data_IF_953525825925
#
_entry.id   IF_953525825925
#
_cell.length_a   1.000
_cell.length_b   1.000
_cell.length_c   1.000
_cell.angle_alpha   90.00
_cell.angle_beta   90.00
_cell.angle_gamma   90.00
#
_symmetry.space_group_name_H-M   'P 1'
#
loop_
_entity.id
_entity.type
_entity.pdbx_description
1 polymer ?
#
# COMPACT_ATOMS: atom_id res chain seq x y z
N UNK A 1 12.80 -6.87 -7.33
CA UNK A 1 12.78 -6.46 -5.58
C UNK A 1 11.90 -7.34 -5.07
N UNK A 2 12.27 -7.85 -3.71
CA UNK A 2 11.01 -8.79 -3.30
C UNK A 2 9.75 -7.31 -2.83
N UNK A 3 9.00 -7.96 -3.18
CA UNK A 3 7.39 -6.99 -2.97
C UNK A 3 7.46 -6.67 -1.84
N UNK A 4 6.73 -5.25 -1.74
CA UNK A 4 6.43 -4.85 -0.44
C UNK A 4 5.27 -4.18 -0.30
N UNK A 5 4.04 -4.87 0.38
CA UNK A 5 3.00 -4.02 1.00
C UNK A 5 2.95 -3.55 1.84
N UNK A 6 2.15 -2.60 2.45
CA UNK A 6 1.69 -2.19 3.64
C UNK A 6 -0.05 -1.55 3.71
N UNK A 7 -0.18 -1.53 5.38
CA UNK A 7 -1.57 -1.07 5.36
C UNK A 7 -1.90 -0.63 6.59
N UNK A 8 -2.40 0.38 6.97
CA UNK A 8 -2.56 0.51 8.62
C UNK A 8 -3.75 -0.46 8.94
N UNK A 9 -3.69 -0.52 10.23
CA UNK A 9 -5.12 -1.17 11.21
C UNK A 9 -6.06 0.09 11.73
N UNK A 10 -7.10 -0.23 10.84
CA UNK A 10 -7.97 1.39 11.35
C UNK A 10 -8.58 1.05 12.81
N UNK A 11 -8.10 2.51 12.94
CA UNK A 11 -8.48 2.81 14.91
C UNK A 11 -7.20 2.01 16.04
N UNK A 12 -6.49 1.38 15.57
CA UNK A 12 -5.21 0.53 16.24
C UNK A 12 -3.62 0.85 16.35
N UNK A 13 -3.28 2.10 15.83
CA UNK A 13 -2.27 2.76 16.13
C UNK A 13 -0.87 1.36 15.72
N UNK A 14 -1.96 0.34 14.56
CA UNK A 14 -0.86 -0.41 14.26
C UNK A 14 -0.61 -0.74 12.65
N UNK A 15 0.39 -1.48 12.24
CA UNK A 15 0.28 -1.93 10.69
C UNK A 15 1.24 -3.03 10.23
N UNK A 16 0.24 -3.58 9.63
CA UNK A 16 0.82 -4.72 8.69
C UNK A 16 1.97 -4.58 7.31
N UNK A 17 3.16 -4.66 8.26
CA UNK A 17 4.08 -4.95 6.40
C UNK A 17 4.40 -6.19 5.88
N UNK A 18 4.52 -6.20 4.69
CA UNK A 18 5.11 -7.01 3.96
C UNK A 18 6.17 -7.69 3.28
N UNK A 19 6.73 -8.50 3.50
CA UNK A 19 7.93 -8.61 2.42
C UNK A 19 8.71 -10.11 1.82
N UNK A 20 8.57 -10.25 0.71
CA UNK A 20 8.51 -11.54 0.04
C UNK A 20 7.16 -12.49 0.75
N UNK A 21 8.10 -13.42 1.52
CA UNK A 21 6.98 -14.64 2.21
C UNK A 21 6.49 -14.14 3.61
N UNK A 22 7.03 -13.07 4.02
CA UNK A 22 6.88 -12.78 5.67
C UNK A 22 5.91 -11.66 5.49
N UNK A 23 4.89 -11.36 6.67
CA UNK A 23 4.62 -10.56 7.01
C UNK A 23 5.44 -10.11 8.76
N UNK A 24 5.34 -8.68 9.17
CA UNK A 24 5.19 -8.05 10.25
C UNK A 24 3.77 -7.39 10.42
N UNK A 25 3.37 -7.63 12.10
CA UNK A 25 2.64 -6.24 12.89
C UNK A 25 3.36 -5.56 13.56
N UNK A 26 3.12 -4.23 13.43
CA UNK A 26 3.93 -3.34 14.55
C UNK A 26 2.96 -2.30 15.08
N UNK A 27 3.60 -1.79 16.15
CA UNK A 27 3.06 -0.82 16.88
C UNK A 27 4.05 0.40 17.04
N UNK A 28 2.86 1.62 16.82
CA UNK A 28 3.85 2.65 16.52
C UNK A 28 2.92 4.00 16.38
N UNK A 29 3.88 5.10 16.63
CA UNK A 29 3.19 6.17 17.14
C UNK A 29 3.73 7.10 15.18
N UNK A 30 2.34 7.78 14.94
CA UNK A 30 2.92 8.93 14.09
C UNK A 30 4.33 9.76 14.13
N UNK A 31 5.02 10.22 13.87
CA UNK A 31 5.65 10.87 13.81
C UNK A 31 6.91 10.93 14.68
N UNK A 32 7.12 9.55 15.65
CA UNK A 32 7.82 9.17 16.67
C UNK A 32 8.96 8.04 16.31
N UNK A 33 9.86 7.69 16.92
CA UNK A 33 10.96 6.68 16.45
C UNK A 33 10.85 5.62 17.33
N UNK A 34 9.47 5.31 17.60
CA UNK A 34 9.23 4.19 18.88
C UNK A 34 8.54 2.76 19.07
N UNK A 35 8.56 3.02 17.05
CA UNK A 35 7.69 1.39 16.64
C UNK A 35 8.38 0.60 17.42
N UNK A 36 7.15 -0.46 17.79
CA UNK A 36 7.89 -1.42 17.50
C UNK A 36 6.91 -3.07 17.46
N UNK A 37 7.65 -4.63 17.49
CA UNK A 37 6.97 -5.26 16.59
C UNK A 37 5.77 -6.09 17.82
N UNK A 38 4.47 -6.24 17.45
CA UNK A 38 3.45 -6.54 17.81
C UNK A 38 3.41 -7.70 17.72
N UNK A 39 3.75 -8.56 16.37
CA UNK A 39 3.48 -9.98 15.59
C UNK A 39 4.30 -10.49 14.52
N UNK A 40 5.09 -11.61 14.46
CA UNK A 40 6.25 -11.53 13.43
C UNK A 40 7.60 -11.41 13.51
N UNK A 41 8.33 -11.36 12.79
CA UNK A 41 8.04 -11.90 11.93
C UNK A 41 7.90 -13.39 11.33
N UNK A 42 6.77 -13.65 10.46
CA UNK A 42 6.42 -15.06 10.07
C UNK A 42 5.79 -14.94 8.95
N UNK A 43 6.03 -16.06 8.06
CA UNK A 43 5.41 -16.76 6.82
C UNK A 43 3.98 -15.89 6.68
N UNK A 44 3.64 -15.61 5.80
CA UNK A 44 2.13 -15.08 5.63
C UNK A 44 1.27 -16.02 5.55
N UNK A 45 1.18 -16.85 5.01
CA UNK A 45 0.36 -18.07 4.18
C UNK A 45 -0.12 -19.10 6.23
N UNK A 46 0.87 -18.75 7.24
CA UNK A 46 0.51 -19.08 8.07
C UNK A 46 -0.75 -18.89 8.59
N UNK A 47 -0.92 -17.55 8.48
CA UNK A 47 -1.74 -16.80 9.18
C UNK A 47 -3.23 -15.41 8.34
N UNK A 48 -2.54 -15.98 7.00
CA UNK A 48 -3.41 -15.22 6.06
C UNK A 48 -3.95 -16.15 5.05
N UNK A 49 -4.73 -17.24 5.69
CA UNK A 49 -5.89 -18.44 4.76
C UNK A 49 -5.90 -17.98 3.34
N UNK A 50 -6.61 -16.52 3.04
CA UNK A 50 -6.72 -16.30 1.88
C UNK A 50 -5.82 -15.62 0.57
N UNK A 51 -4.79 -15.11 1.30
CA UNK A 51 -3.32 -14.97 0.67
C UNK A 51 -2.46 -16.52 0.08
N UNK A 52 -2.61 -17.55 0.93
CA UNK A 52 -2.32 -19.05 1.06
C UNK A 52 -3.32 -19.45 -0.37
N UNK A 53 -4.69 -19.39 -0.13
CA UNK A 53 -5.40 -19.45 -1.31
C UNK A 53 -5.47 -19.24 -2.25
N UNK A 54 -4.67 -17.50 -2.95
CA UNK A 54 -4.46 -17.33 -3.69
C UNK A 54 -3.33 -17.60 -4.57
N UNK A 55 -2.71 -18.48 -3.68
CA UNK A 55 -1.20 -18.33 -4.33
C UNK A 55 -0.28 -17.51 -4.55
N UNK A 56 0.05 -16.20 -3.83
CA UNK A 56 0.45 -15.09 -3.49
C UNK A 56 2.01 -16.13 -2.63
N UNK A 57 3.14 -15.40 -3.81
CA UNK A 57 4.41 -15.29 -3.11
C UNK A 57 4.78 -14.65 -2.33
N UNK A 58 4.08 -13.23 -2.83
CA UNK A 58 4.39 -12.28 -1.94
C UNK A 58 3.05 -10.91 -1.55
N UNK A 59 3.02 -10.01 -1.06
CA UNK A 59 1.80 -8.81 -1.78
C UNK A 59 3.58 -7.40 -2.03
N UNK A 60 3.06 -7.14 -3.47
CA UNK A 60 3.57 -5.96 -4.03
C UNK A 60 3.06 -4.77 -3.59
N UNK A 61 1.18 -4.47 -3.28
CA UNK A 61 1.02 -3.37 -2.97
C UNK A 61 -0.32 -3.78 -2.25
N UNK A 62 -0.92 -2.45 -1.55
CA UNK A 62 -2.24 -2.76 -1.22
C UNK A 62 -3.06 -1.69 -1.04
N UNK A 63 -4.09 -2.00 -1.18
CA UNK A 63 -5.17 -0.71 -1.63
C UNK A 63 -6.61 -1.11 -0.62
N UNK A 64 -6.47 -0.12 0.85
CA UNK A 64 -7.36 0.01 1.65
C UNK A 64 -8.64 0.14 1.00
N UNK A 65 -9.47 0.12 1.32
CA UNK A 65 -10.80 0.30 1.31
C UNK A 65 -11.55 0.92 2.65
N UNK A 66 -12.02 2.86 1.82
CA UNK A 66 -12.83 3.25 2.79
C UNK A 66 -13.96 2.92 3.09
N UNK A 67 -14.83 3.20 4.51
CA UNK A 67 -16.09 2.72 4.23
C UNK A 67 -16.79 1.05 3.92
N UNK A 68 -15.43 0.32 4.33
CA UNK A 68 -15.95 -0.98 4.04
C UNK A 68 -15.13 -1.74 5.56
N UNK A 69 -14.93 -1.50 6.52
CA UNK A 69 -14.22 -2.17 7.81
C UNK A 69 -13.18 -3.89 6.81
N UNK A 70 -12.23 -3.60 7.21
CA UNK A 70 -11.03 -4.19 6.46
C UNK A 70 -11.27 -5.61 5.26
N UNK A 71 -11.73 -4.15 4.68
CA UNK A 71 -11.70 -4.46 2.92
C UNK A 71 -10.43 -4.40 2.21
N UNK A 72 -9.46 -4.95 1.40
CA UNK A 72 -8.39 -4.14 1.00
C UNK A 72 -8.01 -5.29 -0.16
N UNK A 73 -7.75 -4.74 -2.04
CA UNK A 73 -7.27 -5.22 -2.63
C UNK A 73 -5.75 -5.67 -2.53
N UNK A 74 -5.32 -6.56 -2.45
CA UNK A 74 -3.89 -7.14 -1.90
C UNK A 74 -3.04 -7.48 -3.98
N UNK A 75 -2.47 -6.74 -4.15
CA UNK A 75 -1.33 -6.85 -5.14
C UNK A 75 -0.06 -7.99 -5.45
N UNK A 76 -0.02 -8.92 -6.16
CA UNK A 76 1.00 -9.87 -6.22
C UNK A 76 1.52 -9.75 -7.79
N UNK A 77 2.14 -9.18 -8.36
CA UNK A 77 2.67 -9.29 -9.64
C UNK A 77 1.56 -9.08 -10.80
N UNK A 78 1.04 -9.96 -11.61
CA UNK A 78 0.05 -9.28 -12.53
C UNK A 78 -1.84 -9.93 -12.17
N UNK A 79 -1.74 -10.06 -10.85
CA UNK A 79 -2.71 -10.83 -10.49
C UNK A 79 -2.91 -9.56 -9.16
N UNK A 80 -4.29 -9.85 -8.64
CA UNK A 80 -4.61 -9.29 -7.21
C UNK A 80 -5.95 -9.96 -6.46
N UNK A 81 -6.57 -10.14 -5.46
CA UNK A 81 -7.43 -10.51 -4.42
C UNK A 81 -7.79 -9.27 -3.91
N UNK A 82 -9.43 -9.33 -3.65
CA UNK A 82 -10.10 -8.37 -2.73
C UNK A 82 -10.34 -9.58 -1.61
N UNK A 83 -10.39 -8.84 -0.66
CA UNK A 83 -10.26 -9.31 1.09
C UNK A 83 -10.08 -8.83 1.81
N UNK A 84 -11.28 -9.74 2.78
CA UNK A 84 -12.02 -8.87 4.07
C UNK A 84 -11.26 -9.89 4.99
N UNK A 85 -10.25 -9.04 5.57
CA UNK A 85 -9.30 -9.32 6.52
C UNK A 85 -9.72 -9.19 8.26
N UNK A 86 -9.29 -9.90 8.95
CA UNK A 86 -9.75 -9.86 10.29
C UNK A 86 -8.93 -9.40 11.23
N UNK A 87 -8.25 -7.81 11.88
CA UNK A 87 -7.42 -7.81 12.60
C UNK A 87 -7.42 -8.49 13.91
N UNK A 88 -6.74 -9.28 14.22
CA UNK A 88 -6.05 -9.67 15.59
C UNK A 88 -6.44 -10.95 15.42
N UNK A 89 -7.14 -11.65 14.50
CA UNK A 89 -7.99 -12.91 14.17
C UNK A 89 -7.59 -13.66 13.00
N UNK A 90 -8.11 -15.18 12.67
CA UNK A 90 -8.44 -15.83 11.77
C UNK A 90 -9.37 -15.91 10.95
N UNK A 91 -9.34 -15.90 10.09
CA UNK A 91 -10.86 -15.82 9.16
C UNK A 91 -10.60 -15.03 7.90
N UNK A 92 -9.61 -14.26 7.30
CA UNK A 92 -9.42 -13.54 6.22
C UNK A 92 -9.85 -14.48 5.26
N UNK A 93 -10.71 -13.81 4.13
CA UNK A 93 -11.94 -14.47 2.87
C UNK A 93 -11.14 -13.42 1.56
N UNK A 94 -11.24 -14.36 0.72
CA UNK A 94 -11.35 -13.81 -0.78
C UNK A 94 -13.05 -13.28 -1.08
N UNK A 95 -12.95 -12.25 -1.34
CA UNK A 95 -14.13 -12.03 -1.67
C UNK A 95 -14.45 -11.98 -3.77
N UNK A 96 -14.76 -13.09 -3.86
CA UNK A 96 -15.08 -13.35 -5.48
C UNK A 96 -14.04 -14.29 -5.96
N UNK A 97 -13.01 -13.56 -5.94
CA UNK A 97 -11.93 -14.60 -6.53
C UNK A 97 -10.40 -13.72 -6.86
N UNK A 98 -9.28 -14.08 -7.44
CA UNK A 98 -8.12 -14.22 -7.46
C UNK A 98 -8.16 -13.71 -9.17
N UNK A 99 -8.07 -12.50 -9.40
CA UNK A 99 -8.06 -12.09 -10.63
C UNK A 99 -6.93 -11.18 -11.56
N UNK A 100 -6.65 -11.57 -12.89
CA UNK A 100 -5.37 -10.97 -13.20
C UNK A 100 -6.07 -9.41 -13.26
N UNK A 101 -4.88 -8.43 -13.22
CA UNK A 101 -5.27 -6.76 -12.99
C UNK A 101 -5.31 -6.47 -14.77
N UNK A 102 -4.83 -7.24 -15.46
CA UNK A 102 -5.54 -6.99 -17.25
C UNK A 102 -7.11 -7.58 -17.06
N UNK A 103 -7.58 -6.29 -17.61
CA UNK A 103 -9.05 -6.43 -18.21
C UNK A 103 -10.27 -6.90 -16.87
N UNK A 104 -9.43 -6.70 -15.85
CA UNK A 104 -10.54 -6.10 -14.47
C UNK A 104 -10.19 -4.95 -13.54
N UNK A 105 -8.91 -4.14 -13.84
CA UNK A 105 -8.55 -2.94 -13.55
C UNK A 105 -8.54 -1.88 -14.78
N UNK A 106 -9.63 -1.37 -15.26
CA UNK A 106 -9.39 -0.99 -17.24
C UNK A 106 -8.67 0.12 -17.02
N UNK A 107 -8.68 1.06 -15.74
CA UNK A 107 -7.86 2.41 -15.32
C UNK A 107 -6.99 1.56 -15.82
N UNK A 108 -6.10 0.59 -15.09
CA UNK A 108 -4.35 0.29 -15.32
C UNK A 108 -4.42 -0.14 -16.59
N UNK A 109 -5.38 -0.87 -17.39
CA UNK A 109 -4.78 -1.21 -18.88
C UNK A 109 -5.18 0.16 -19.67
N UNK A 110 -5.70 1.17 -19.45
CA UNK A 110 -5.68 2.49 -19.87
C UNK A 110 -4.12 2.93 -19.79
N UNK A 111 -3.98 3.39 -18.45
CA UNK A 111 -2.40 3.61 -18.42
C UNK A 111 -1.23 2.34 -18.48
N UNK A 112 -1.36 1.34 -19.27
CA UNK A 112 -0.23 0.27 -19.75
C UNK A 112 0.13 -0.42 -18.00
N UNK A 113 -0.28 -0.24 -17.08
CA UNK A 113 0.23 -1.13 -15.66
C UNK A 113 -0.28 -2.05 -15.31
N UNK A 114 0.67 -3.00 -15.37
CA UNK A 114 0.66 -4.76 -15.04
C UNK A 114 0.72 -5.12 -14.25
N UNK A 115 1.14 -4.24 -13.24
CA UNK A 115 1.67 -4.21 -12.14
C UNK A 115 1.29 -3.33 -10.84
N UNK A 116 0.98 -3.18 -9.39
CA UNK A 116 1.35 -2.48 -8.65
C UNK A 116 2.29 -2.21 -7.58
N UNK A 117 3.02 -1.65 -7.13
CA UNK A 117 3.43 -1.12 -6.29
C UNK A 117 3.24 -0.30 -4.80
N UNK A 118 2.44 0.57 -4.93
CA UNK A 118 1.51 1.19 -4.06
C UNK A 118 0.58 1.63 -4.54
N UNK A 119 -0.28 2.04 -3.39
CA UNK A 119 -2.06 2.60 -3.79
C UNK A 119 -1.66 3.10 -2.70
N UNK A 120 -2.63 4.33 -2.62
CA UNK A 120 -3.01 4.95 -1.54
C UNK A 120 -4.29 5.75 -2.26
N UNK A 121 -5.49 5.60 -1.00
CA UNK A 121 -6.34 6.24 -1.18
C UNK A 121 -6.46 7.71 -0.96
N UNK A 122 -7.64 8.83 -1.99
CA UNK A 122 -7.39 10.09 -2.17
C UNK A 122 -7.89 10.50 -0.89
N UNK A 123 -7.16 11.26 0.06
CA UNK A 123 -8.01 12.09 0.94
C UNK A 123 -9.12 12.74 0.83
N UNK A 124 -10.14 12.46 1.71
CA UNK A 124 -11.79 12.70 1.55
C UNK A 124 -12.62 12.24 0.63
N UNK A 125 -11.90 10.91 -0.16
CA UNK A 125 -12.81 10.06 -0.93
C UNK A 125 -12.77 9.21 -0.67
N UNK A 126 -14.10 8.15 -0.95
CA UNK A 126 -13.87 7.20 -0.90
C UNK A 126 -13.93 6.15 -2.30
N UNK A 127 -13.75 6.50 -3.26
CA UNK A 127 -13.78 5.85 -4.60
C UNK A 127 -12.79 6.11 -5.58
N UNK A 128 -11.73 6.96 -5.27
CA UNK A 128 -10.45 7.56 -5.94
C UNK A 128 -9.61 7.18 -5.05
N UNK A 129 -8.49 6.46 -6.07
CA UNK A 129 -6.84 6.36 -5.58
C UNK A 129 -5.90 6.74 -6.63
N UNK A 130 -4.71 6.89 -5.82
CA UNK A 130 -2.99 7.24 -6.41
C UNK A 130 -2.91 5.83 -7.23
N UNK A 131 -2.48 4.96 -8.17
CA UNK A 131 -1.81 3.58 -8.03
C UNK A 131 -0.69 4.14 -8.61
N UNK A 132 0.49 3.52 -8.29
CA UNK A 132 1.85 3.59 -8.47
C UNK A 132 2.58 2.30 -8.74
N UNK A 133 3.67 1.91 -10.17
CA UNK A 133 3.93 1.44 -11.01
C UNK A 133 5.38 1.54 -11.78
N UNK A 134 6.17 0.97 -11.43
CA UNK A 134 7.75 1.77 -11.82
C UNK A 134 7.94 2.74 -11.64
N UNK A 135 8.10 3.52 -12.90
CA UNK A 135 8.37 4.99 -12.54
C UNK A 135 7.51 5.91 -12.62
N UNK A 136 6.05 5.41 -12.40
CA UNK A 136 4.82 6.18 -12.58
C UNK A 136 3.80 6.20 -12.38
N UNK A 137 3.15 7.00 -11.71
CA UNK A 137 1.98 6.89 -11.03
C UNK A 137 0.26 7.37 -11.79
N UNK A 138 -0.61 6.81 -11.34
CA UNK A 138 -2.00 7.53 -12.26
C UNK A 138 -3.15 7.59 -10.99
N UNK A 139 -3.86 8.10 -11.36
CA UNK A 139 -5.45 8.56 -10.03
C UNK A 139 -6.20 7.88 -10.57
N UNK A 140 -7.15 6.86 -10.34
CA UNK A 140 -8.11 6.38 -10.92
C UNK A 140 -9.56 6.81 -9.76
N UNK A 141 -10.94 6.35 -10.16
CA UNK A 141 -12.08 6.22 -9.59
C UNK A 141 -12.20 4.74 -9.70
N UNK A 142 -12.55 4.32 -8.90
CA UNK A 142 -12.87 2.69 -8.55
C UNK A 142 -14.46 2.47 -7.78
N UNK A 143 -15.26 1.53 -8.24
CA UNK A 143 -16.52 1.02 -7.25
C UNK A 143 -15.57 -0.10 -6.45
N UNK A 144 -15.67 -0.66 -5.52
CA UNK A 144 -15.62 -1.87 -4.32
C UNK A 144 -16.40 -3.24 -5.41
N UNK A 145 -15.25 -4.15 -5.41
CA UNK A 145 -16.90 -5.14 -6.48
C UNK A 145 -16.28 -4.68 -7.54
N UNK A 146 -16.59 -3.82 -8.32
CA UNK A 146 -16.74 -3.54 -9.46
C UNK A 146 -15.64 -3.57 -10.61
N UNK A 147 -16.02 -4.00 -12.17
CA UNK A 147 -14.96 -3.78 -13.04
C UNK A 147 -15.61 -2.55 -13.98
N UNK A 148 -15.43 -1.21 -13.25
CA UNK A 148 -15.96 -0.35 -13.93
C UNK A 148 -15.06 1.14 -13.46
N UNK A 149 -13.69 0.70 -13.46
CA UNK A 149 -13.06 1.95 -13.08
C UNK A 149 -12.53 2.75 -13.94
N UNK A 150 -12.65 3.72 -13.73
CA UNK A 150 -11.87 4.97 -14.68
C UNK A 150 -10.53 5.45 -14.28
N UNK A 151 -9.53 5.55 -15.27
CA UNK A 151 -8.97 6.52 -15.69
C UNK A 151 -8.67 7.89 -15.51
N UNK A 152 -8.66 8.83 -14.30
CA UNK A 152 -9.21 10.09 -14.72
C UNK A 152 -7.53 10.78 -14.58
N UNK A 153 -6.64 10.75 -14.15
CA UNK A 153 -5.41 11.29 -14.69
C UNK A 153 -4.07 10.22 -14.28
N UNK A 154 -3.38 10.43 -15.78
CA UNK A 154 -2.27 9.60 -15.89
C UNK A 154 -2.28 9.24 -16.88
N UNK A 155 -1.05 8.07 -17.29
CA UNK A 155 0.38 7.50 -16.13
C UNK A 155 1.02 9.41 -16.25
N UNK A 156 1.70 9.51 -15.16
CA UNK A 156 2.48 10.48 -15.13
C UNK A 156 4.00 9.89 -14.50
N UNK A 157 5.15 10.60 -15.13
CA UNK A 157 6.48 10.40 -14.10
C UNK A 157 6.35 10.65 -12.69
N UNK A 158 6.42 9.44 -11.91
CA UNK A 158 6.75 10.30 -10.20
C UNK A 158 7.30 11.05 -10.24
N UNK A 159 8.42 11.45 -10.42
CA UNK A 159 9.73 12.40 -10.20
C UNK A 159 9.10 13.91 -11.01
N UNK A 160 7.68 13.94 -11.57
CA UNK A 160 6.85 15.33 -12.35
C UNK A 160 5.25 15.36 -10.91
N UNK A 161 4.99 14.36 -10.10
CA UNK A 161 3.65 14.88 -9.42
C UNK A 161 3.68 14.26 -7.98
N UNK A 162 5.17 13.45 -7.66
CA UNK A 162 5.11 13.74 -6.49
C UNK A 162 6.86 14.10 -6.25
N UNK A 163 7.34 14.68 -7.24
CA UNK A 163 8.92 15.27 -6.70
C UNK A 163 9.31 15.59 -5.69
N UNK A 164 8.26 15.90 -4.43
CA UNK A 164 8.75 16.34 -2.98
C UNK A 164 9.28 15.15 -2.21
N UNK A 165 8.94 14.03 -2.92
CA UNK A 165 9.75 12.85 -2.20
C UNK A 165 10.80 12.30 -2.67
N UNK A 166 11.50 13.11 -3.99
CA UNK A 166 12.60 13.02 -3.97
C UNK A 166 13.37 11.08 -5.13
N UNK A 167 12.29 10.70 -5.11
CA UNK A 167 12.26 8.80 -5.21
C UNK A 167 12.09 9.11 -7.00
N UNK A 168 11.81 8.08 -8.19
CA UNK A 168 11.32 8.45 -9.05
C UNK A 168 10.90 6.71 -9.12
N UNK A 169 10.58 5.52 -8.11
CA UNK A 169 10.23 4.44 -7.85
C UNK A 169 9.42 4.56 -6.16
N UNK A 170 8.42 3.60 -5.64
CA UNK A 170 8.32 3.47 -4.41
C UNK A 170 8.36 1.83 -4.21
N UNK A 171 8.60 1.75 -2.89
CA UNK A 171 8.02 -0.01 -2.33
C UNK A 171 6.77 -0.12 -1.78
N UNK A 172 6.74 1.07 -1.31
CA UNK A 172 5.37 0.88 -0.67
C UNK A 172 4.68 2.67 0.12
N UNK A 173 3.54 2.71 0.10
CA UNK A 173 2.84 3.68 0.40
C UNK A 173 2.06 3.32 1.52
N UNK A 174 2.07 4.33 3.19
CA UNK A 174 0.51 4.02 3.80
C UNK A 174 0.01 5.45 4.06
N UNK A 175 -1.01 5.81 4.58
CA UNK A 175 -1.72 6.75 4.85
C UNK A 175 -0.76 7.14 6.34
N UNK A 176 -0.62 8.76 7.08
CA UNK A 176 -0.19 9.33 7.77
C UNK A 176 -1.47 9.00 8.81
N UNK A 177 -1.41 8.26 10.14
CA UNK A 177 -2.79 8.20 11.26
C UNK A 177 -2.54 9.27 11.94
N UNK A 178 -3.87 10.07 11.80
CA UNK A 178 -4.17 11.44 12.76
C UNK A 178 -3.91 12.64 11.50
N UNK A 179 -4.10 12.27 10.45
CA UNK A 179 -3.75 13.37 9.02
C UNK A 179 -4.65 13.35 8.06
N UNK A 180 -5.30 14.08 7.76
CA UNK A 180 -6.75 13.69 6.50
C UNK A 180 -5.77 13.34 5.11
N UNK A 181 -4.51 14.42 4.86
CA UNK A 181 -3.40 14.19 4.14
C UNK A 181 -2.63 13.63 4.30
N UNK A 182 -2.11 13.11 5.33
CA UNK A 182 -0.45 12.69 5.58
C UNK A 182 -0.18 11.54 4.63
N UNK A 183 1.01 11.33 4.53
CA UNK A 183 1.26 9.94 3.68
C UNK A 183 2.70 9.72 4.01
N UNK A 184 3.21 8.18 4.73
CA UNK A 184 4.75 7.67 4.43
C UNK A 184 5.09 7.01 3.39
N UNK A 185 5.85 7.05 2.67
CA UNK A 185 6.22 6.35 1.25
C UNK A 185 7.87 6.09 1.77
N UNK A 186 8.06 4.72 1.66
CA UNK A 186 9.11 3.94 1.16
C UNK A 186 10.03 3.89 -0.06
N UNK A 187 10.93 3.91 0.11
CA UNK A 187 12.28 3.52 -1.33
C UNK A 187 13.01 3.36 -0.50
N UNK A 188 13.63 1.64 -1.22
CA UNK A 188 15.20 1.24 -0.97
C UNK A 188 14.96 1.12 0.88
N UNK A 189 16.28 2.36 1.28
CA UNK A 189 16.21 2.27 2.57
C UNK A 189 15.70 3.68 2.95
N UNK A 190 15.32 4.51 2.11
CA UNK A 190 14.72 5.55 2.99
C UNK A 190 12.99 5.77 2.59
N UNK A 191 12.97 6.64 3.60
CA UNK A 191 11.02 7.12 3.57
C UNK A 191 11.37 8.51 3.65
N UNK A 192 9.57 8.80 3.28
CA UNK A 192 9.38 10.71 3.29
C UNK A 192 8.25 10.42 4.33
N UNK A 193 7.68 11.86 4.38
CA UNK A 193 6.38 12.11 5.02
C UNK A 193 5.76 13.20 3.88
N UNK A 194 4.69 12.85 3.62
CA UNK A 194 4.36 14.10 2.09
C UNK A 194 2.74 14.42 3.20
N UNK A 195 2.76 15.55 2.29
CA UNK A 195 1.33 16.06 2.42
C UNK A 195 0.99 15.89 1.25
N UNK A 196 -0.13 15.19 0.57
CA UNK A 196 -0.83 14.92 -0.42
C UNK A 196 -1.77 15.95 -1.03
N UNK A 197 -1.71 16.68 -1.56
CA UNK A 197 -2.18 17.07 -2.97
C UNK A 197 -2.89 17.09 -3.75
N UNK A 198 -4.32 16.62 -3.77
CA UNK A 198 -5.30 16.52 -4.39
C UNK A 198 -4.98 17.25 -6.03
N UNK A 199 -4.91 17.43 -7.03
CA UNK A 199 -4.76 17.53 -8.45
C UNK A 199 -3.23 18.63 -8.11
N UNK A 200 -2.37 18.64 -7.17
CA UNK A 200 -1.40 19.54 -7.30
C UNK A 200 -0.16 18.69 -7.20
N UNK A 201 0.98 19.40 -7.02
CA UNK A 201 1.90 18.86 -6.58
C UNK A 201 2.41 18.49 -4.81
N UNK A 202 2.95 16.81 -4.52
CA UNK A 202 2.80 16.57 -3.08
C UNK A 202 4.27 17.34 -2.53
N UNK A 203 3.48 18.36 -1.30
CA UNK A 203 4.13 18.54 -0.35
C UNK A 203 5.42 17.84 0.81
N UNK A 204 6.38 17.71 0.03
CA UNK A 204 7.33 17.46 1.62
C UNK A 204 7.15 17.70 2.98
N UNK A 205 6.79 17.00 3.85
CA UNK A 205 6.90 17.32 5.37
C UNK A 205 8.11 16.79 5.91
N UNK A 206 9.08 15.94 5.09
CA UNK A 206 10.47 15.99 5.51
C UNK A 206 11.40 15.73 4.36
N UNK A 207 12.95 15.68 4.80
CA UNK A 207 13.71 14.98 3.61
C UNK A 207 13.41 13.87 4.03
N UNK A 208 14.11 13.00 2.41
CA UNK A 208 14.09 11.61 2.61
C UNK A 208 15.05 10.82 4.17
N UNK A 209 14.40 10.18 4.88
CA UNK A 209 15.15 9.69 6.17
C UNK A 209 15.60 8.49 6.04
N UNK A 210 16.62 8.10 6.48
CA UNK A 210 17.09 5.90 6.57
C UNK A 210 15.56 5.27 7.23
N UNK A 211 15.69 4.59 6.78
CA UNK A 211 14.13 3.59 7.95
C UNK A 211 15.02 3.49 9.33
N UNK A 212 15.94 3.00 9.10
CA UNK A 212 16.56 1.99 10.41
C UNK A 212 16.36 2.80 11.51
N UNK A 213 16.87 3.80 11.61
CA UNK A 213 16.60 4.82 13.00
C UNK A 213 15.23 5.30 13.41
N UNK A 214 14.32 5.72 12.77
CA UNK A 214 13.18 5.88 12.88
C UNK A 214 12.24 4.96 12.46
N UNK A 215 12.03 3.41 12.05
CA UNK A 215 11.26 2.38 12.17
C UNK A 215 12.13 1.15 12.27
N UNK A 216 12.56 1.45 13.52
CA UNK A 216 13.84 0.59 14.58
C UNK A 216 13.04 -1.00 14.06
N UNK A 217 11.54 -0.85 14.37
CA UNK A 217 10.51 -2.27 14.51
C UNK A 217 11.30 -3.20 12.94
N UNK A 218 10.92 -2.57 12.03
CA UNK A 218 11.18 -2.87 10.46
C UNK A 218 11.96 -3.07 9.75
N UNK A 219 13.49 -2.49 10.51
CA UNK A 219 14.69 -2.78 10.31
C UNK A 219 15.10 -4.17 11.05
N UNK A 220 14.96 -4.23 11.91
CA UNK A 220 15.17 -5.17 12.97
C UNK A 220 14.62 -6.76 12.74
N UNK A 221 13.00 -6.23 12.03
CA UNK A 221 12.35 -7.93 11.28
C UNK A 221 13.59 -7.47 10.08
N UNK A 222 14.33 -7.04 9.61
CA UNK A 222 14.65 -7.20 8.15
C UNK A 222 13.69 -6.56 6.82
N UNK A 223 12.95 -6.00 6.82
CA UNK A 223 12.17 -5.37 6.02
C UNK A 223 12.80 -4.38 5.27
N UNK A 224 13.42 -3.42 6.00
CA UNK A 224 14.03 -2.38 5.58
C UNK A 224 15.83 -2.14 6.07
#
# INVERSE_FOLDING_TARGET
MPGRGACNIIDKGQSYFFKGDKYVKINWTPDKADSTIAYGPTEFVKDWPSLKEAGFDRVDAILPIFGYDYHAYFFCGDKYAHIEYVPDGTGDKILGGVRPIKGNWLSLDKAGFSSVDGALMLPGSKDKAYIFSGEQYCRIRFTEGQVNDELLDGPRPITLGWSGMKFSKIDTIIPRPGSDDGAYVFSDRKYVQLKVVVGGYSEPVSDPRDVAPYWPSLHKAGFY
#
